data_IF_830099824702
#
_entry.id   IF_830099824702
#
_cell.length_a   1.000
_cell.length_b   1.000
_cell.length_c   1.000
_cell.angle_alpha   90.00
_cell.angle_beta   90.00
_cell.angle_gamma   90.00
#
_symmetry.space_group_name_H-M   'P 1'
#
loop_
_entity.id
_entity.type
_entity.pdbx_description
1 polymer ?
#
# COMPACT_ATOMS: atom_id res chain seq x y z
N UNK A 1 6.86 29.68 -3.33
CA UNK A 1 6.29 28.90 -2.82
C UNK A 1 6.60 27.17 -2.99
N UNK A 2 7.12 26.73 -2.46
CA UNK A 2 7.79 24.82 -2.35
C UNK A 2 6.71 23.89 -2.35
N UNK A 3 6.63 23.31 -3.29
CA UNK A 3 5.64 22.10 -2.37
C UNK A 3 6.34 21.08 -1.69
N UNK A 4 5.73 21.20 -0.50
CA UNK A 4 6.10 20.01 0.26
C UNK A 4 6.21 18.57 0.03
N UNK A 5 6.86 18.31 -0.82
CA UNK A 5 7.11 16.72 -1.67
C UNK A 5 7.60 16.43 -1.45
N UNK A 6 8.28 14.66 -0.98
CA UNK A 6 9.65 13.85 -0.89
C UNK A 6 9.81 13.54 -2.40
N UNK A 7 11.35 12.40 -2.30
CA UNK A 7 11.51 12.06 -3.68
C UNK A 7 10.95 11.15 -4.38
N UNK A 8 10.44 10.54 -2.90
CA UNK A 8 9.35 9.09 -3.92
C UNK A 8 8.23 9.69 -4.95
N UNK A 9 7.39 11.12 -4.13
CA UNK A 9 6.29 11.49 -4.91
C UNK A 9 7.07 12.64 -6.39
N UNK A 10 8.40 13.14 -6.10
CA UNK A 10 9.23 13.47 -7.43
C UNK A 10 9.23 12.34 -8.34
N UNK A 11 9.58 11.20 -7.89
CA UNK A 11 10.34 10.07 -8.92
C UNK A 11 8.85 9.79 -9.47
N UNK A 12 7.96 9.34 -8.75
CA UNK A 12 6.34 9.29 -9.30
C UNK A 12 5.78 10.02 -10.17
N UNK A 13 5.93 11.91 -10.32
CA UNK A 13 5.53 12.67 -11.17
C UNK A 13 6.88 12.68 -12.51
N UNK A 14 8.10 12.75 -11.97
CA UNK A 14 8.85 12.27 -13.47
C UNK A 14 8.88 11.76 -14.62
N UNK A 15 8.42 12.59 -15.54
CA UNK A 15 8.09 11.98 -16.90
C UNK A 15 6.60 11.35 -17.10
N UNK A 16 6.08 11.93 -16.18
CA UNK A 16 4.40 11.85 -16.29
C UNK A 16 3.39 12.42 -16.93
N UNK A 17 2.26 12.56 -17.41
CA UNK A 17 1.44 13.61 -17.88
C UNK A 17 0.20 13.17 -16.58
N UNK A 18 0.45 14.06 -15.91
CA UNK A 18 -1.21 13.99 -14.60
C UNK A 18 -2.61 14.70 -15.40
N UNK A 19 -3.35 13.71 -15.15
CA UNK A 19 -4.64 13.89 -16.01
C UNK A 19 -5.73 14.49 -15.75
N UNK A 20 -5.44 14.76 -14.02
CA UNK A 20 -6.41 15.50 -13.23
C UNK A 20 -5.62 15.69 -12.19
N UNK A 21 -6.31 16.97 -10.97
CA UNK A 21 -5.51 16.99 -10.11
C UNK A 21 -6.84 17.73 -8.57
N UNK A 22 -6.84 17.36 -7.73
CA UNK A 22 -8.16 17.98 -6.43
C UNK A 22 -7.21 18.24 -5.34
N UNK A 23 -7.33 19.57 -5.14
CA UNK A 23 -7.05 20.71 -4.09
C UNK A 23 -7.90 20.02 -2.97
N UNK A 24 -7.74 19.61 -1.78
CA UNK A 24 -8.48 19.25 -0.73
C UNK A 24 -7.85 19.35 0.56
N UNK A 25 -9.13 20.17 1.25
CA UNK A 25 -8.37 21.05 2.53
C UNK A 25 -9.01 19.61 3.60
N UNK A 26 -8.15 19.52 4.54
CA UNK A 26 -8.16 18.45 5.70
C UNK A 26 -8.90 18.85 7.12
N UNK A 27 -9.55 18.25 7.50
CA UNK A 27 -10.14 18.58 8.80
C UNK A 27 -9.28 19.30 10.05
N UNK A 28 -8.38 19.18 9.88
CA UNK A 28 -6.95 20.15 10.65
C UNK A 28 -6.81 20.94 9.97
N UNK A 29 -7.72 21.54 8.62
CA UNK A 29 -6.85 22.83 7.98
C UNK A 29 -5.89 23.17 7.54
N UNK A 30 -5.06 21.61 6.97
CA UNK A 30 -3.89 21.71 6.08
C UNK A 30 -4.32 21.44 4.29
N UNK A 31 -3.95 21.59 3.60
CA UNK A 31 -3.92 21.28 2.21
C UNK A 31 -2.96 20.36 1.49
N UNK A 32 -3.71 19.33 1.19
CA UNK A 32 -2.84 18.70 -0.46
C UNK A 32 -3.38 18.52 -1.33
N UNK A 33 -2.87 18.37 -2.66
CA UNK A 33 -3.10 18.00 -3.62
C UNK A 33 -2.75 16.62 -4.42
N UNK A 34 -3.85 16.04 -4.43
CA UNK A 34 -3.97 14.60 -5.00
C UNK A 34 -3.97 14.94 -6.56
N UNK A 35 -3.20 14.38 -7.06
CA UNK A 35 -2.68 14.89 -8.32
C UNK A 35 -3.05 12.64 -9.36
N UNK A 36 -3.56 12.83 -10.16
CA UNK A 36 -4.11 11.34 -10.49
C UNK A 36 -2.54 11.21 -11.83
N UNK A 37 -2.03 9.92 -11.40
CA UNK A 37 -1.23 9.47 -12.65
C UNK A 37 -1.02 8.22 -13.29
N UNK A 38 -1.51 8.08 -14.69
CA UNK A 38 -1.44 6.60 -15.13
C UNK A 38 0.24 6.48 -15.43
N UNK A 39 0.64 5.44 -15.32
CA UNK A 39 1.52 4.60 -15.63
C UNK A 39 1.40 3.03 -16.48
N UNK A 40 2.33 2.69 -17.35
CA UNK A 40 2.19 1.25 -17.86
C UNK A 40 2.95 0.51 -16.73
N UNK A 41 1.83 -0.51 -16.25
CA UNK A 41 2.55 -1.70 -15.44
C UNK A 41 3.81 -2.22 -15.96
N UNK A 42 4.66 -2.56 -15.22
CA UNK A 42 5.90 -3.35 -16.04
C UNK A 42 5.67 -4.57 -16.20
N UNK A 43 6.00 -5.45 -17.48
CA UNK A 43 5.93 -6.46 -17.77
C UNK A 43 6.07 -8.03 -16.83
N UNK A 44 5.10 -8.82 -16.98
CA UNK A 44 5.16 -9.65 -15.57
C UNK A 44 6.48 -10.22 -15.91
N UNK A 45 7.48 -10.19 -15.35
CA UNK A 45 8.79 -11.04 -15.57
C UNK A 45 8.65 -12.40 -15.66
N UNK A 46 9.29 -13.18 -16.87
CA UNK A 46 9.10 -14.16 -16.86
C UNK A 46 10.41 -15.49 -16.27
N UNK A 47 9.50 -15.56 -14.96
CA UNK A 47 10.60 -16.40 -14.32
C UNK A 47 9.59 -17.98 -14.18
N UNK A 48 11.05 -19.03 -13.62
CA UNK A 48 10.55 -20.02 -13.08
C UNK A 48 10.66 -19.90 -11.84
N UNK A 49 11.23 -19.00 -11.63
CA UNK A 49 11.52 -18.61 -9.43
C UNK A 49 10.32 -18.38 -9.55
N UNK A 50 9.54 -19.16 -8.85
CA UNK A 50 7.97 -18.88 -7.97
C UNK A 50 8.39 -18.78 -6.45
N UNK A 51 7.50 -17.32 -5.58
CA UNK A 51 7.49 -17.21 -4.38
C UNK A 51 6.05 -17.78 -3.66
N UNK A 52 5.96 -19.01 -3.01
CA UNK A 52 4.96 -19.57 -2.64
C UNK A 52 4.00 -18.17 -1.54
N UNK A 53 3.59 -17.53 -1.05
CA UNK A 53 2.77 -16.93 -0.09
C UNK A 53 1.97 -18.23 0.69
N UNK A 54 1.45 -18.12 2.09
CA UNK A 54 0.47 -18.37 2.50
C UNK A 54 -0.04 -17.33 3.43
N UNK A 55 -1.19 -17.19 3.76
CA UNK A 55 -1.71 -15.75 4.27
C UNK A 55 -3.11 -16.30 5.23
N UNK A 56 -2.50 -16.34 6.55
CA UNK A 56 -3.59 -17.10 7.54
C UNK A 56 -3.38 -16.60 8.74
N UNK A 57 -4.61 -16.62 10.00
CA UNK A 57 -4.51 -16.28 11.30
C UNK A 57 -3.22 -16.25 11.73
N UNK A 58 -3.02 -17.17 11.78
CA UNK A 58 -1.42 -17.54 12.68
C UNK A 58 -0.50 -16.86 12.76
N UNK A 59 -0.15 -16.73 10.67
CA UNK A 59 0.84 -15.99 10.39
C UNK A 59 0.36 -15.45 9.66
N UNK A 60 0.52 -13.76 9.49
CA UNK A 60 -0.10 -12.72 8.10
C UNK A 60 0.34 -13.33 6.95
N UNK A 61 1.93 -13.56 7.25
CA UNK A 61 2.24 -14.25 5.59
C UNK A 61 3.38 -14.96 6.06
N UNK A 62 3.27 -16.54 5.49
CA UNK A 62 4.30 -17.24 5.74
C UNK A 62 5.09 -17.69 4.28
N UNK A 63 6.67 -17.48 3.66
CA UNK A 63 6.88 -17.73 2.33
C UNK A 63 7.25 -19.13 2.36
N UNK A 64 7.57 -19.43 1.19
CA UNK A 64 8.43 -21.14 0.99
C UNK A 64 9.73 -21.18 1.21
N UNK A 65 10.38 -19.67 1.21
CA UNK A 65 11.77 -19.73 1.65
C UNK A 65 11.80 -19.43 3.00
N UNK A 66 10.30 -19.62 4.15
CA UNK A 66 10.92 -19.71 5.75
C UNK A 66 10.56 -18.37 5.96
N UNK A 67 10.02 -17.17 5.41
CA UNK A 67 10.24 -16.04 6.23
C UNK A 67 8.72 -15.93 6.85
N UNK A 68 8.90 -15.28 8.08
CA UNK A 68 7.30 -15.54 9.04
C UNK A 68 6.56 -14.14 9.33
N UNK A 69 6.27 -13.72 9.16
CA UNK A 69 5.19 -12.53 9.90
C UNK A 69 4.05 -13.32 10.96
N UNK A 70 4.42 -12.78 12.34
CA UNK A 70 3.48 -13.66 13.27
C UNK A 70 2.12 -12.81 13.54
N UNK A 71 1.04 -13.36 13.24
CA UNK A 71 -0.13 -12.96 13.38
C UNK A 71 -1.17 -11.93 14.81
N UNK A 72 0.04 -13.22 15.81
CA UNK A 72 -0.38 -12.61 17.12
C UNK A 72 -0.65 -11.15 17.89
N UNK A 73 0.12 -10.52 17.20
CA UNK A 73 -0.24 -9.13 17.30
C UNK A 73 -1.56 -8.68 17.24
N UNK A 74 -2.67 -8.82 16.26
CA UNK A 74 -3.22 -8.60 15.33
C UNK A 74 -4.40 -9.55 15.97
N UNK A 75 -4.13 -10.46 16.58
CA UNK A 75 -5.38 -11.46 17.51
C UNK A 75 -6.54 -10.23 17.82
N UNK A 76 -6.13 -9.71 18.66
CA UNK A 76 -7.23 -8.92 19.68
C UNK A 76 -7.77 -7.73 19.09
N UNK A 77 -7.52 -7.09 17.59
CA UNK A 77 -8.04 -6.18 17.05
C UNK A 77 -9.27 -6.77 16.28
N UNK A 78 -8.64 -8.12 15.14
CA UNK A 78 -9.45 -9.07 14.77
C UNK A 78 -10.73 -9.95 15.51
N UNK A 79 -10.48 -9.94 16.64
CA UNK A 79 -11.36 -10.97 17.64
C UNK A 79 -12.62 -10.00 18.17
N UNK A 80 -12.06 -8.91 18.55
CA UNK A 80 -12.99 -7.93 18.55
C UNK A 80 -13.92 -7.43 17.58
N UNK A 81 -13.65 -7.41 15.90
CA UNK A 81 -14.59 -7.41 15.54
C UNK A 81 -15.02 -8.62 14.69
N UNK A 82 -14.86 -10.08 15.15
CA UNK A 82 -15.59 -10.80 14.88
C UNK A 82 -16.49 -11.32 16.08
N UNK A 83 -16.64 -10.47 17.23
CA UNK A 83 -17.42 -11.27 17.67
C UNK A 83 -18.86 -10.23 17.97
N UNK A 84 -19.09 -9.59 17.47
CA UNK A 84 -20.22 -8.66 17.29
C UNK A 84 -21.18 -9.29 16.15
N UNK A 85 -21.18 -10.42 16.15
CA UNK A 85 -22.35 -11.68 15.20
C UNK A 85 -22.38 -12.61 15.64
N UNK A 86 -23.13 -12.64 16.94
CA UNK A 86 -23.84 -13.95 17.56
C UNK A 86 -25.29 -13.59 18.71
#
# INVERSE_FOLDING_TARGET
>A
MELSIGNYQRGMLAGTNPQSATVVKRKEGSYSIQICVEHDLPEPQNTAKVMGVDLGRKDIAHTSEGDNWHGQPLNQVRDHYFTTSG
#
